data_IF_058638619499
#
_entry.id   IF_058638619499
#
_cell.length_a   1.000
_cell.length_b   1.000
_cell.length_c   1.000
_cell.angle_alpha   90.00
_cell.angle_beta   90.00
_cell.angle_gamma   90.00
#
_symmetry.space_group_name_H-M   'P 1'
#
loop_
_entity.id
_entity.type
_entity.pdbx_description
1 polymer ?
2 non-polymer ?
3 non-polymer ?
4 non-polymer ?
5 water ?
#
# COMPACT_ATOMS: atom_id res chain seq x y z
N UNK A 10 11.36 -6.94 16.17
CA UNK A 10 11.12 -5.56 16.54
C UNK A 10 9.70 -5.34 17.05
N UNK A 11 9.44 -4.14 17.58
CA UNK A 11 8.18 -3.89 18.27
C UNK A 11 7.36 -2.74 17.65
N UNK A 12 6.90 -2.94 16.43
CA UNK A 12 6.00 -1.97 15.82
C UNK A 12 4.63 -2.61 15.64
N UNK A 13 3.57 -1.86 15.93
CA UNK A 13 2.23 -2.43 16.02
C UNK A 13 1.24 -1.70 15.14
N UNK A 14 0.45 -2.47 14.39
CA UNK A 14 -0.60 -1.89 13.58
C UNK A 14 -1.90 -2.28 14.27
N UNK A 15 -2.82 -1.33 14.37
CA UNK A 15 -4.09 -1.58 15.02
C UNK A 15 -5.24 -1.21 14.11
N UNK A 16 -6.12 -2.17 13.82
CA UNK A 16 -7.29 -1.88 13.00
C UNK A 16 -8.53 -1.75 13.88
N UNK A 17 -9.17 -0.59 13.81
CA UNK A 17 -10.37 -0.32 14.56
C UNK A 17 -11.62 -0.73 13.77
N UNK A 18 -12.28 -1.79 14.21
CA UNK A 18 -13.52 -2.27 13.59
C UNK A 18 -13.47 -2.42 12.06
N UNK A 19 -12.43 -3.11 11.53
CA UNK A 19 -12.33 -3.27 10.08
C UNK A 19 -13.55 -3.99 9.52
N UNK A 20 -13.97 -3.61 8.32
CA UNK A 20 -15.26 -4.00 7.77
C UNK A 20 -15.16 -4.93 6.58
N UNK A 21 -14.09 -4.79 5.79
CA UNK A 21 -13.99 -5.41 4.47
C UNK A 21 -12.94 -6.49 4.48
N UNK A 22 -13.36 -7.75 4.33
CA UNK A 22 -12.44 -8.88 4.54
C UNK A 22 -11.14 -8.77 3.76
N UNK A 23 -11.21 -8.55 2.44
CA UNK A 23 -9.94 -8.53 1.69
C UNK A 23 -8.93 -7.46 2.17
N UNK A 24 -9.41 -6.31 2.64
CA UNK A 24 -8.48 -5.32 3.21
C UNK A 24 -7.69 -5.91 4.35
N UNK A 25 -8.38 -6.63 5.23
CA UNK A 25 -7.73 -7.22 6.38
C UNK A 25 -6.81 -8.37 5.98
N UNK A 26 -7.26 -9.17 5.01
CA UNK A 26 -6.41 -10.22 4.47
C UNK A 26 -5.09 -9.64 3.94
N UNK A 27 -5.18 -8.53 3.23
CA UNK A 27 -3.98 -7.88 2.69
C UNK A 27 -3.06 -7.40 3.81
N UNK A 28 -3.67 -6.85 4.85
CA UNK A 28 -2.89 -6.33 5.98
C UNK A 28 -2.24 -7.45 6.80
N UNK A 29 -2.90 -8.59 6.93
CA UNK A 29 -2.28 -9.73 7.60
C UNK A 29 -1.00 -10.16 6.87
N UNK A 30 -1.09 -10.30 5.56
CA UNK A 30 0.06 -10.66 4.74
C UNK A 30 1.16 -9.62 4.85
N UNK A 31 0.77 -8.34 4.78
CA UNK A 31 1.70 -7.23 4.95
C UNK A 31 2.47 -7.32 6.26
N UNK A 32 1.76 -7.52 7.38
CA UNK A 32 2.40 -7.56 8.69
C UNK A 32 3.32 -8.79 8.79
N UNK A 33 2.90 -9.88 8.18
CA UNK A 33 3.73 -11.08 8.19
C UNK A 33 4.99 -10.91 7.36
N UNK A 34 4.89 -10.20 6.22
CA UNK A 34 6.03 -9.93 5.35
C UNK A 34 7.03 -8.96 5.96
N UNK A 35 6.61 -8.22 6.98
CA UNK A 35 7.43 -7.13 7.50
C UNK A 35 7.84 -7.37 8.95
N UNK A 36 7.21 -8.34 9.59
CA UNK A 36 7.42 -8.54 11.01
C UNK A 36 6.72 -7.54 11.94
N UNK A 37 5.79 -6.76 11.39
CA UNK A 37 4.97 -5.90 12.26
C UNK A 37 3.92 -6.74 12.98
N UNK A 38 3.49 -6.27 14.15
CA UNK A 38 2.47 -6.97 14.90
C UNK A 38 1.10 -6.37 14.60
N UNK A 39 0.12 -7.22 14.32
CA UNK A 39 -1.19 -6.71 13.96
C UNK A 39 -2.19 -6.86 15.10
N UNK A 40 -2.94 -5.80 15.37
CA UNK A 40 -4.00 -5.84 16.37
C UNK A 40 -5.34 -5.46 15.75
N UNK A 41 -6.40 -6.11 16.18
CA UNK A 41 -7.72 -5.79 15.67
C UNK A 41 -8.67 -5.50 16.82
N UNK A 42 -9.32 -4.35 16.77
CA UNK A 42 -10.32 -4.01 17.77
C UNK A 42 -11.70 -4.37 17.22
N UNK A 43 -12.34 -5.30 17.92
CA UNK A 43 -13.67 -5.79 17.59
C UNK A 43 -14.70 -4.71 17.89
N UNK A 44 -15.92 -4.82 17.31
CA UNK A 44 -16.33 -5.91 16.40
C UNK A 44 -15.88 -5.67 14.95
N UNK A 45 -15.62 -6.74 14.22
CA UNK A 45 -15.23 -6.65 12.83
C UNK A 45 -16.44 -6.87 11.94
N UNK A 46 -16.31 -6.51 10.66
CA UNK A 46 -17.39 -6.70 9.71
C UNK A 46 -17.28 -8.01 8.99
N UNK A 47 -16.68 -9.00 9.65
CA UNK A 47 -16.58 -10.33 9.07
C UNK A 47 -16.21 -11.35 10.11
N UNK A 48 -16.46 -12.61 9.78
CA UNK A 48 -16.17 -13.69 10.69
C UNK A 48 -14.68 -13.93 10.72
N UNK A 49 -14.12 -14.05 11.91
CA UNK A 49 -12.73 -14.43 12.05
C UNK A 49 -12.65 -15.94 12.03
N UNK A 50 -12.41 -16.46 10.84
CA UNK A 50 -12.57 -17.87 10.58
C UNK A 50 -11.31 -18.43 9.90
N UNK A 51 -10.57 -19.26 10.62
CA UNK A 51 -9.31 -19.79 10.12
C UNK A 51 -9.48 -20.39 8.73
N UNK A 52 -10.65 -20.96 8.47
CA UNK A 52 -10.92 -21.59 7.18
C UNK A 52 -10.98 -20.57 6.04
N UNK A 53 -11.70 -19.47 6.26
CA UNK A 53 -11.79 -18.42 5.25
C UNK A 53 -10.42 -17.78 5.05
N UNK A 54 -9.68 -17.66 6.15
CA UNK A 54 -8.34 -17.09 6.10
C UNK A 54 -7.42 -17.95 5.22
N UNK A 55 -7.32 -19.23 5.53
CA UNK A 55 -6.46 -20.11 4.74
C UNK A 55 -7.04 -20.14 3.33
N UNK A 56 -8.36 -20.01 3.27
CA UNK A 56 -9.07 -19.92 2.01
C UNK A 56 -8.57 -18.76 1.16
N UNK A 57 -8.32 -17.63 1.80
CA UNK A 57 -7.86 -16.42 1.10
C UNK A 57 -6.39 -16.50 0.72
N UNK A 58 -5.72 -17.56 1.15
CA UNK A 58 -4.32 -17.78 0.79
C UNK A 58 -3.37 -17.46 1.92
N UNK A 59 -3.90 -17.24 3.12
CA UNK A 59 -3.11 -16.93 4.30
C UNK A 59 -2.63 -18.19 5.02
N UNK A 60 -1.34 -18.22 5.37
CA UNK A 60 -0.81 -19.30 6.20
C UNK A 60 -1.16 -19.13 7.68
N UNK A 61 -1.10 -20.24 8.40
CA UNK A 61 -1.37 -20.27 9.83
C UNK A 61 -0.50 -19.31 10.64
N UNK A 62 0.79 -19.27 10.34
CA UNK A 62 1.69 -18.41 11.10
C UNK A 62 1.30 -16.95 10.91
N UNK A 63 0.70 -16.64 9.78
CA UNK A 63 0.34 -15.27 9.47
C UNK A 63 -0.85 -14.80 10.31
N UNK A 64 -1.92 -15.59 10.35
CA UNK A 64 -3.12 -15.10 11.01
C UNK A 64 -3.28 -15.43 12.50
N UNK A 65 -2.52 -16.39 13.02
CA UNK A 65 -2.60 -16.65 14.45
C UNK A 65 -1.75 -15.67 15.26
N UNK A 66 -0.84 -14.99 14.58
CA UNK A 66 -0.04 -13.93 15.18
C UNK A 66 -0.91 -12.72 15.58
N UNK A 67 -2.07 -12.61 14.95
CA UNK A 67 -2.93 -11.45 15.14
C UNK A 67 -3.60 -11.48 16.51
N UNK A 68 -3.62 -10.35 17.21
CA UNK A 68 -4.33 -10.33 18.48
C UNK A 68 -5.61 -9.50 18.40
N UNK A 69 -6.72 -10.09 18.85
CA UNK A 69 -8.01 -9.46 18.75
C UNK A 69 -8.44 -8.91 20.09
N UNK A 70 -8.89 -7.66 20.10
CA UNK A 70 -9.31 -6.99 21.32
C UNK A 70 -10.82 -6.75 21.33
N UNK A 71 -11.45 -7.02 22.48
CA UNK A 71 -12.91 -6.93 22.53
C UNK A 71 -13.40 -5.51 22.27
N UNK A 72 -12.62 -4.52 22.69
CA UNK A 72 -12.93 -3.14 22.39
C UNK A 72 -11.74 -2.23 22.63
N UNK A 73 -11.91 -0.94 22.36
CA UNK A 73 -10.82 0.03 22.43
C UNK A 73 -10.20 0.13 23.82
N UNK A 74 -11.06 0.15 24.85
CA UNK A 74 -10.56 0.25 26.22
C UNK A 74 -9.77 -1.00 26.60
N UNK A 75 -10.29 -2.15 26.20
CA UNK A 75 -9.59 -3.42 26.45
C UNK A 75 -8.22 -3.43 25.77
N UNK A 76 -8.16 -2.82 24.60
CA UNK A 76 -6.90 -2.75 23.84
C UNK A 76 -5.86 -1.96 24.63
N UNK A 77 -6.21 -0.73 25.00
CA UNK A 77 -5.32 0.12 25.79
C UNK A 77 -4.82 -0.56 27.05
N UNK A 78 -5.72 -1.26 27.74
CA UNK A 78 -5.37 -1.90 28.99
C UNK A 78 -4.49 -3.11 28.78
N UNK A 79 -4.79 -3.89 27.76
CA UNK A 79 -3.97 -5.05 27.46
C UNK A 79 -2.59 -4.64 26.96
N UNK A 80 -2.52 -3.63 26.11
CA UNK A 80 -1.29 -3.30 25.38
C UNK A 80 -0.47 -2.24 26.08
N UNK A 81 -1.15 -1.31 26.73
CA UNK A 81 -0.49 -0.18 27.37
C UNK A 81 0.54 0.45 26.43
N UNK A 82 0.08 0.98 25.28
CA UNK A 82 1.06 1.45 24.30
C UNK A 82 1.92 2.61 24.81
N UNK A 83 3.22 2.51 24.55
CA UNK A 83 4.19 3.55 24.89
C UNK A 83 3.82 4.84 24.19
N UNK A 84 3.57 4.73 22.88
CA UNK A 84 2.99 5.83 22.10
C UNK A 84 1.90 5.33 21.17
N UNK A 85 0.82 6.09 21.05
CA UNK A 85 -0.29 5.71 20.19
C UNK A 85 -0.52 6.78 19.14
N UNK A 86 -0.41 6.40 17.87
CA UNK A 86 -0.69 7.34 16.78
C UNK A 86 -1.98 6.92 16.11
N UNK A 87 -2.71 7.90 15.61
CA UNK A 87 -3.89 7.63 14.81
C UNK A 87 -3.61 8.12 13.40
N UNK A 88 -3.90 7.27 12.42
CA UNK A 88 -3.83 7.67 11.03
C UNK A 88 -5.19 8.23 10.61
N UNK A 89 -5.19 9.49 10.21
CA UNK A 89 -6.44 10.14 9.82
C UNK A 89 -6.21 11.22 8.78
N UNK A 90 -7.14 11.36 7.85
CA UNK A 90 -7.02 12.41 6.83
C UNK A 90 -7.09 13.78 7.52
N UNK A 91 -7.55 13.79 8.77
CA UNK A 91 -7.65 15.03 9.54
C UNK A 91 -6.40 15.33 10.36
N UNK A 92 -5.32 14.59 10.08
CA UNK A 92 -4.10 14.70 10.86
C UNK A 92 -3.23 15.86 10.41
N UNK A 93 -2.08 16.01 11.04
CA UNK A 93 -1.19 17.12 10.75
C UNK A 93 0.17 16.69 10.18
N UNK A 94 1.01 16.05 10.99
CA UNK A 94 2.30 15.68 10.40
C UNK A 94 2.13 14.54 9.39
N UNK A 95 2.93 14.57 8.33
CA UNK A 95 2.93 13.46 7.39
C UNK A 95 3.42 12.19 8.09
N UNK A 96 3.05 11.04 7.56
CA UNK A 96 3.52 9.78 8.11
C UNK A 96 5.06 9.68 8.06
N UNK A 97 5.66 10.39 7.11
CA UNK A 97 7.12 10.40 7.01
C UNK A 97 7.76 11.47 7.91
N UNK A 98 6.94 12.27 8.58
CA UNK A 98 7.44 13.30 9.49
C UNK A 98 7.68 12.80 10.92
N UNK A 99 7.04 11.71 11.32
CA UNK A 99 7.29 11.19 12.65
C UNK A 99 8.48 10.25 12.62
N UNK A 100 9.22 10.20 13.73
CA UNK A 100 10.28 9.22 13.93
C UNK A 100 9.72 8.08 14.74
N UNK A 101 9.53 6.94 14.10
CA UNK A 101 8.95 5.79 14.75
C UNK A 101 9.97 5.13 15.67
N UNK A 102 9.48 4.55 16.76
CA UNK A 102 10.36 3.89 17.72
C UNK A 102 9.65 2.66 18.22
N UNK A 103 10.41 1.76 18.82
CA UNK A 103 9.86 0.54 19.38
C UNK A 103 8.77 0.87 20.37
N UNK A 104 7.74 0.04 20.39
CA UNK A 104 6.61 0.27 21.28
C UNK A 104 5.57 1.24 20.71
N UNK A 105 5.75 1.65 19.45
CA UNK A 105 4.73 2.48 18.80
C UNK A 105 3.54 1.65 18.32
N UNK A 106 2.34 2.24 18.45
CA UNK A 106 1.10 1.62 17.99
C UNK A 106 0.45 2.58 17.02
N UNK A 107 0.11 2.09 15.83
CA UNK A 107 -0.35 2.95 14.77
C UNK A 107 -1.75 2.49 14.42
N UNK A 108 -2.73 3.36 14.61
CA UNK A 108 -4.12 2.95 14.57
C UNK A 108 -4.87 3.49 13.36
N UNK A 109 -5.61 2.61 12.70
CA UNK A 109 -6.37 2.94 11.50
C UNK A 109 -7.86 2.73 11.71
N UNK A 110 -8.71 3.54 11.06
CA UNK A 110 -10.15 3.44 11.25
C UNK A 110 -10.85 2.53 10.25
N UNK A 111 -12.16 2.28 10.45
CA UNK A 111 -12.94 1.43 9.54
C UNK A 111 -13.24 2.10 8.21
N UNK A 112 -13.51 1.30 7.19
CA UNK A 112 -13.54 1.75 5.81
C UNK A 112 -14.63 2.78 5.54
N UNK A 113 -15.81 2.59 6.10
CA UNK A 113 -16.90 3.49 5.77
C UNK A 113 -16.98 4.66 6.73
N UNK A 114 -16.49 4.47 7.94
CA UNK A 114 -16.69 5.44 9.00
C UNK A 114 -15.47 6.30 9.37
N UNK A 115 -14.28 5.70 9.36
CA UNK A 115 -13.11 6.38 9.87
C UNK A 115 -13.14 6.36 11.38
N UNK A 116 -12.09 6.85 12.02
CA UNK A 116 -11.99 6.81 13.46
C UNK A 116 -12.99 7.76 14.13
N UNK A 117 -13.65 7.30 15.21
CA UNK A 117 -14.61 8.14 15.93
C UNK A 117 -13.94 9.38 16.53
N UNK A 118 -14.67 10.49 16.55
CA UNK A 118 -14.13 11.74 17.08
C UNK A 118 -13.67 11.60 18.52
N UNK A 119 -14.37 10.77 19.28
CA UNK A 119 -14.07 10.57 20.69
C UNK A 119 -12.62 10.10 20.89
N UNK A 120 -12.17 9.20 20.04
CA UNK A 120 -10.80 8.71 20.10
C UNK A 120 -9.81 9.77 19.62
N UNK A 121 -10.18 10.45 18.53
CA UNK A 121 -9.33 11.48 17.96
C UNK A 121 -9.09 12.63 18.93
N UNK A 122 -10.16 13.09 19.56
CA UNK A 122 -10.10 14.24 20.45
C UNK A 122 -9.22 14.01 21.68
N UNK A 123 -9.03 12.75 22.05
CA UNK A 123 -8.20 12.44 23.21
C UNK A 123 -6.70 12.41 22.86
N UNK A 124 -6.38 12.59 21.58
CA UNK A 124 -4.98 12.55 21.16
C UNK A 124 -4.42 13.93 20.81
N UNK A 125 -3.15 14.18 21.17
CA UNK A 125 -2.53 15.42 20.72
C UNK A 125 -2.44 15.47 19.20
N UNK A 126 -2.60 16.66 18.64
CA UNK A 126 -2.52 16.84 17.20
C UNK A 126 -1.28 16.16 16.65
N UNK A 127 -0.20 16.20 17.43
CA UNK A 127 1.09 15.68 16.99
C UNK A 127 1.09 14.15 16.82
N UNK A 128 0.08 13.50 17.37
CA UNK A 128 -0.03 12.06 17.24
C UNK A 128 -1.16 11.65 16.30
N UNK A 129 -1.66 12.61 15.54
CA UNK A 129 -2.63 12.35 14.49
C UNK A 129 -1.99 12.59 13.14
N UNK A 130 -1.74 11.49 12.43
CA UNK A 130 -0.89 11.49 11.25
C UNK A 130 -1.69 11.43 9.96
N UNK A 131 -1.35 12.29 9.00
CA UNK A 131 -2.02 12.33 7.72
C UNK A 131 -1.05 11.89 6.62
N UNK A 132 -1.45 10.90 5.83
CA UNK A 132 -0.68 10.53 4.65
C UNK A 132 -1.00 11.56 3.56
N UNK A 133 0.02 12.20 2.98
CA UNK A 133 -0.30 13.30 2.06
C UNK A 133 -1.14 12.87 0.86
N UNK A 134 -1.94 13.81 0.37
CA UNK A 134 -2.78 13.60 -0.81
C UNK A 134 -2.99 14.96 -1.44
N UNK A 135 -3.17 14.98 -2.76
CA UNK A 135 -3.48 16.18 -3.52
C UNK A 135 -4.79 16.80 -3.04
N UNK A 136 -4.93 18.12 -3.19
CA UNK A 136 -6.17 18.73 -2.69
C UNK A 136 -7.42 18.06 -3.28
N UNK A 137 -8.49 18.01 -2.49
CA UNK A 137 -9.74 17.37 -2.93
C UNK A 137 -9.48 15.95 -3.44
N UNK A 138 -8.82 15.16 -2.60
CA UNK A 138 -8.63 13.73 -2.86
C UNK A 138 -9.61 12.96 -2.00
N UNK A 139 -10.02 11.80 -2.49
CA UNK A 139 -10.83 10.88 -1.69
C UNK A 139 -9.91 9.98 -0.88
N UNK A 140 -10.38 9.50 0.26
CA UNK A 140 -9.57 8.63 1.12
C UNK A 140 -8.84 7.52 0.36
N UNK A 141 -7.71 7.12 0.92
CA UNK A 141 -6.93 5.99 0.46
C UNK A 141 -7.69 4.68 0.75
N UNK A 142 -7.40 3.60 0.01
CA UNK A 142 -7.83 2.26 0.41
C UNK A 142 -7.14 1.89 1.73
N UNK A 143 -7.87 1.29 2.65
CA UNK A 143 -7.29 0.99 3.96
C UNK A 143 -5.97 0.19 3.94
N UNK A 144 -5.92 -0.93 3.21
CA UNK A 144 -4.69 -1.72 3.18
C UNK A 144 -3.52 -0.96 2.55
N UNK A 145 -3.80 -0.14 1.53
CA UNK A 145 -2.78 0.72 0.95
C UNK A 145 -2.24 1.71 1.96
N UNK A 146 -3.12 2.34 2.74
CA UNK A 146 -2.67 3.26 3.78
C UNK A 146 -1.80 2.54 4.81
N UNK A 147 -2.21 1.37 5.25
CA UNK A 147 -1.37 0.59 6.17
C UNK A 147 -0.01 0.26 5.57
N UNK A 148 0.00 -0.17 4.30
CA UNK A 148 1.26 -0.52 3.63
C UNK A 148 2.26 0.64 3.60
N UNK A 149 1.73 1.82 3.30
CA UNK A 149 2.53 3.02 3.20
C UNK A 149 3.17 3.38 4.54
N UNK A 150 2.39 3.27 5.61
CA UNK A 150 2.89 3.60 6.94
C UNK A 150 3.88 2.55 7.43
N UNK A 151 3.55 1.27 7.24
CA UNK A 151 4.43 0.18 7.62
C UNK A 151 5.80 0.32 6.94
N UNK A 152 5.78 0.55 5.63
CA UNK A 152 7.05 0.60 4.91
C UNK A 152 7.88 1.84 5.20
N UNK A 153 7.22 2.97 5.45
CA UNK A 153 7.94 4.17 5.88
C UNK A 153 8.63 3.94 7.22
N UNK A 154 7.87 3.42 8.18
CA UNK A 154 8.42 3.15 9.50
C UNK A 154 9.56 2.13 9.42
N UNK A 155 9.34 1.06 8.66
CA UNK A 155 10.34 0.01 8.55
C UNK A 155 11.62 0.59 7.90
N UNK A 156 11.45 1.46 6.91
CA UNK A 156 12.57 2.11 6.26
C UNK A 156 13.38 2.92 7.27
N UNK A 157 12.69 3.65 8.13
CA UNK A 157 13.36 4.49 9.12
C UNK A 157 14.27 3.67 10.03
N UNK A 158 13.85 2.44 10.34
CA UNK A 158 14.62 1.57 11.22
C UNK A 158 15.67 0.74 10.48
N UNK A 159 15.74 0.90 9.17
CA UNK A 159 16.71 0.18 8.35
C UNK A 159 16.26 -1.19 7.92
N UNK A 160 14.95 -1.39 7.78
CA UNK A 160 14.40 -2.71 7.42
C UNK A 160 14.95 -3.87 8.25
N UNK A 161 14.97 -3.72 9.58
CA UNK A 161 15.50 -4.82 10.41
C UNK A 161 14.70 -6.10 10.22
N UNK A 162 15.39 -7.22 10.01
CA UNK A 162 14.72 -8.47 9.73
C UNK A 162 14.61 -8.81 8.25
N UNK A 163 14.83 -7.80 7.39
CA UNK A 163 14.89 -8.02 5.94
C UNK A 163 16.34 -8.15 5.56
N UNK A 164 16.67 -9.20 4.83
CA UNK A 164 18.05 -9.39 4.38
C UNK A 164 18.27 -8.74 3.01
N UNK A 165 19.06 -7.68 2.96
CA UNK A 165 19.29 -6.96 1.70
C UNK A 165 20.70 -7.18 1.16
N UNK B 10 3.78 16.80 -12.00
CA UNK B 10 5.05 16.08 -12.09
C UNK B 10 4.93 14.85 -13.01
N UNK B 11 6.07 14.22 -13.30
CA UNK B 11 6.13 13.19 -14.32
C UNK B 11 6.62 11.84 -13.80
N UNK B 12 5.84 11.24 -12.92
CA UNK B 12 6.13 9.89 -12.48
C UNK B 12 5.03 8.96 -12.97
N UNK B 13 5.42 7.78 -13.41
CA UNK B 13 4.53 6.88 -14.16
C UNK B 13 4.50 5.50 -13.55
N UNK B 14 3.29 4.99 -13.33
CA UNK B 14 3.11 3.62 -12.87
C UNK B 14 2.60 2.81 -14.05
N UNK B 15 3.17 1.64 -14.26
CA UNK B 15 2.74 0.81 -15.36
C UNK B 15 2.30 -0.57 -14.87
N UNK B 16 1.06 -0.95 -15.18
CA UNK B 16 0.60 -2.27 -14.80
C UNK B 16 0.60 -3.22 -16.00
N UNK B 17 1.39 -4.28 -15.91
CA UNK B 17 1.46 -5.28 -16.96
C UNK B 17 0.36 -6.34 -16.79
N UNK B 18 -0.63 -6.31 -17.69
CA UNK B 18 -1.69 -7.34 -17.72
C UNK B 18 -2.35 -7.60 -16.35
N UNK B 19 -2.81 -6.53 -15.68
CA UNK B 19 -3.44 -6.70 -14.36
C UNK B 19 -4.68 -7.61 -14.46
N UNK B 20 -4.92 -8.39 -13.42
CA UNK B 20 -5.89 -9.48 -13.49
C UNK B 20 -7.11 -9.28 -12.59
N UNK B 21 -6.90 -8.60 -11.47
CA UNK B 21 -7.90 -8.55 -10.40
C UNK B 21 -8.48 -7.15 -10.26
N UNK B 22 -9.77 -6.99 -10.63
CA UNK B 22 -10.33 -5.65 -10.74
C UNK B 22 -10.06 -4.76 -9.53
N UNK B 23 -10.34 -5.24 -8.31
CA UNK B 23 -10.19 -4.30 -7.19
C UNK B 23 -8.77 -3.79 -6.97
N UNK B 24 -7.76 -4.60 -7.30
CA UNK B 24 -6.38 -4.09 -7.26
C UNK B 24 -6.22 -2.87 -8.16
N UNK B 25 -6.74 -2.96 -9.37
CA UNK B 25 -6.59 -1.86 -10.32
C UNK B 25 -7.44 -0.66 -9.88
N UNK B 26 -8.61 -0.94 -9.32
CA UNK B 26 -9.42 0.12 -8.75
C UNK B 26 -8.69 0.91 -7.69
N UNK B 27 -8.01 0.19 -6.81
CA UNK B 27 -7.23 0.81 -5.74
C UNK B 27 -6.08 1.63 -6.28
N UNK B 28 -5.44 1.10 -7.31
CA UNK B 28 -4.33 1.79 -7.94
C UNK B 28 -4.74 3.06 -8.69
N UNK B 29 -5.91 3.03 -9.33
CA UNK B 29 -6.42 4.23 -9.96
C UNK B 29 -6.61 5.36 -8.94
N UNK B 30 -7.30 5.05 -7.85
CA UNK B 30 -7.49 6.00 -6.77
C UNK B 30 -6.14 6.52 -6.24
N UNK B 31 -5.22 5.59 -6.01
CA UNK B 31 -3.89 5.94 -5.55
C UNK B 31 -3.20 6.96 -6.45
N UNK B 32 -3.18 6.69 -7.75
CA UNK B 32 -2.49 7.59 -8.68
C UNK B 32 -3.20 8.93 -8.73
N UNK B 33 -4.52 8.93 -8.60
CA UNK B 33 -5.29 10.17 -8.60
C UNK B 33 -5.02 10.97 -7.33
N UNK B 34 -4.84 10.29 -6.20
CA UNK B 34 -4.56 10.95 -4.93
C UNK B 34 -3.17 11.53 -4.85
N UNK B 35 -2.30 11.08 -5.75
CA UNK B 35 -0.90 11.46 -5.68
C UNK B 35 -0.44 12.26 -6.89
N UNK B 36 -1.26 12.28 -7.95
CA UNK B 36 -0.85 12.88 -9.20
C UNK B 36 0.10 12.05 -10.05
N UNK B 37 0.28 10.78 -9.73
CA UNK B 37 1.08 9.91 -10.60
C UNK B 37 0.26 9.54 -11.81
N UNK B 38 0.93 9.24 -12.91
CA UNK B 38 0.24 8.85 -14.14
C UNK B 38 0.22 7.33 -14.23
N UNK B 39 -0.93 6.78 -14.57
CA UNK B 39 -1.06 5.34 -14.59
C UNK B 39 -1.14 4.82 -16.02
N UNK B 40 -0.41 3.75 -16.28
CA UNK B 40 -0.44 3.10 -17.57
C UNK B 40 -0.80 1.64 -17.41
N UNK B 41 -1.57 1.11 -18.34
CA UNK B 41 -1.93 -0.30 -18.29
C UNK B 41 -1.60 -1.00 -19.59
N UNK B 42 -0.88 -2.11 -19.49
CA UNK B 42 -0.54 -2.88 -20.68
C UNK B 42 -1.52 -4.02 -20.81
N UNK B 43 -2.29 -3.98 -21.90
CA UNK B 43 -3.27 -5.02 -22.21
C UNK B 43 -2.59 -6.33 -22.60
N UNK B 44 -3.34 -7.45 -22.53
CA UNK B 44 -4.74 -7.54 -22.10
C UNK B 44 -4.93 -7.63 -20.58
N UNK B 45 -6.01 -7.04 -20.09
CA UNK B 45 -6.33 -7.09 -18.67
C UNK B 45 -7.23 -8.28 -18.41
N UNK B 46 -7.35 -8.64 -17.14
CA UNK B 46 -8.22 -9.75 -16.76
C UNK B 46 -9.61 -9.27 -16.40
N UNK B 47 -10.01 -8.12 -16.95
CA UNK B 47 -11.33 -7.57 -16.69
C UNK B 47 -11.68 -6.55 -17.74
N UNK B 48 -12.98 -6.25 -17.85
CA UNK B 48 -13.47 -5.29 -18.81
C UNK B 48 -13.14 -3.89 -18.33
N UNK B 49 -12.59 -3.07 -19.23
CA UNK B 49 -12.42 -1.66 -18.93
C UNK B 49 -13.72 -0.93 -19.25
N UNK B 50 -14.52 -0.73 -18.21
CA UNK B 50 -15.89 -0.29 -18.38
C UNK B 50 -16.16 0.89 -17.46
N UNK B 51 -16.36 2.06 -18.04
CA UNK B 51 -16.60 3.26 -17.25
C UNK B 51 -17.68 3.06 -16.19
N UNK B 52 -18.68 2.25 -16.52
CA UNK B 52 -19.78 1.98 -15.59
C UNK B 52 -19.33 1.21 -14.36
N UNK B 53 -18.56 0.14 -14.57
CA UNK B 53 -18.06 -0.64 -13.44
C UNK B 53 -17.12 0.22 -12.61
N UNK B 54 -16.38 1.09 -13.30
CA UNK B 54 -15.43 1.98 -12.64
C UNK B 54 -16.13 2.97 -11.72
N UNK B 55 -17.09 3.71 -12.26
CA UNK B 55 -17.88 4.59 -11.42
C UNK B 55 -18.63 3.77 -10.39
N UNK B 56 -19.01 2.56 -10.78
CA UNK B 56 -19.64 1.61 -9.89
C UNK B 56 -18.77 1.33 -8.66
N UNK B 57 -17.47 1.20 -8.88
CA UNK B 57 -16.53 0.88 -7.81
C UNK B 57 -16.24 2.10 -6.94
N UNK B 58 -16.77 3.25 -7.35
CA UNK B 58 -16.65 4.47 -6.59
C UNK B 58 -15.63 5.43 -7.15
N UNK B 59 -15.19 5.17 -8.39
CA UNK B 59 -14.18 5.97 -9.05
C UNK B 59 -14.79 7.13 -9.83
N UNK B 60 -14.25 8.33 -9.65
CA UNK B 60 -14.67 9.48 -10.44
C UNK B 60 -14.09 9.49 -11.86
N UNK B 61 -14.77 10.22 -12.73
CA UNK B 61 -14.37 10.27 -14.13
C UNK B 61 -12.94 10.78 -14.28
N UNK B 62 -12.56 11.78 -13.51
CA UNK B 62 -11.25 12.37 -13.68
C UNK B 62 -10.18 11.35 -13.30
N UNK B 63 -10.54 10.42 -12.43
CA UNK B 63 -9.61 9.39 -11.97
C UNK B 63 -9.29 8.37 -13.05
N UNK B 64 -10.32 7.82 -13.68
CA UNK B 64 -10.06 6.73 -14.62
C UNK B 64 -9.83 7.12 -16.08
N UNK B 65 -10.21 8.32 -16.50
CA UNK B 65 -9.94 8.68 -17.90
C UNK B 65 -8.50 9.17 -18.06
N UNK B 66 -7.87 9.50 -16.95
CA UNK B 66 -6.45 9.85 -16.94
C UNK B 66 -5.57 8.65 -17.32
N UNK B 67 -6.10 7.45 -17.15
CA UNK B 67 -5.33 6.24 -17.39
C UNK B 67 -5.10 6.02 -18.88
N UNK B 68 -3.87 5.67 -19.24
CA UNK B 68 -3.65 5.30 -20.65
C UNK B 68 -3.42 3.82 -20.84
N UNK B 69 -4.14 3.25 -21.78
CA UNK B 69 -4.08 1.81 -22.03
C UNK B 69 -3.25 1.51 -23.28
N UNK B 70 -2.34 0.54 -23.16
CA UNK B 70 -1.45 0.19 -24.27
C UNK B 70 -1.76 -1.21 -24.76
N UNK B 71 -1.74 -1.40 -26.07
CA UNK B 71 -2.17 -2.66 -26.62
C UNK B 71 -1.20 -3.78 -26.24
N UNK B 72 0.08 -3.44 -26.13
CA UNK B 72 1.07 -4.40 -25.65
C UNK B 72 2.35 -3.69 -25.22
N UNK B 73 3.28 -4.48 -24.69
CA UNK B 73 4.53 -3.94 -24.13
C UNK B 73 5.34 -3.14 -25.14
N UNK B 74 5.49 -3.66 -26.35
CA UNK B 74 6.24 -2.96 -27.37
C UNK B 74 5.58 -1.63 -27.74
N UNK B 75 4.26 -1.64 -27.87
CA UNK B 75 3.49 -0.42 -28.13
C UNK B 75 3.67 0.62 -27.03
N UNK B 76 3.76 0.15 -25.79
CA UNK B 76 3.96 1.01 -24.63
C UNK B 76 5.29 1.74 -24.75
N UNK B 77 6.37 0.98 -24.92
CA UNK B 77 7.70 1.55 -25.08
C UNK B 77 7.75 2.60 -26.20
N UNK B 78 7.10 2.30 -27.32
CA UNK B 78 7.15 3.17 -28.48
C UNK B 78 6.33 4.42 -28.24
N UNK B 79 5.18 4.26 -27.59
CA UNK B 79 4.33 5.40 -27.32
C UNK B 79 4.95 6.29 -26.26
N UNK B 80 5.52 5.69 -25.22
CA UNK B 80 5.98 6.45 -24.06
C UNK B 80 7.43 6.86 -24.15
N UNK B 81 8.25 6.03 -24.78
CA UNK B 81 9.69 6.25 -24.82
C UNK B 81 10.22 6.64 -23.44
N UNK B 82 10.11 5.73 -22.46
CA UNK B 82 10.51 6.13 -21.11
C UNK B 82 12.00 6.51 -20.98
N UNK B 83 12.25 7.62 -20.30
CA UNK B 83 13.61 8.05 -19.98
C UNK B 83 14.33 6.97 -19.17
N UNK B 84 13.67 6.48 -18.11
CA UNK B 84 14.15 5.33 -17.37
C UNK B 84 12.99 4.39 -17.09
N UNK B 85 13.24 3.09 -17.19
CA UNK B 85 12.22 2.10 -16.88
C UNK B 85 12.71 1.19 -15.76
N UNK B 86 11.94 1.14 -14.66
CA UNK B 86 12.24 0.22 -13.57
C UNK B 86 11.20 -0.88 -13.51
N UNK B 87 11.61 -2.08 -13.13
CA UNK B 87 10.68 -3.15 -12.92
C UNK B 87 10.67 -3.48 -11.44
N UNK B 88 9.48 -3.55 -10.86
CA UNK B 88 9.33 -4.02 -9.48
C UNK B 88 9.19 -5.54 -9.51
N UNK B 89 10.13 -6.22 -8.86
CA UNK B 89 10.11 -7.67 -8.80
C UNK B 89 10.77 -8.17 -7.54
N UNK B 90 10.22 -9.25 -6.98
CA UNK B 90 10.80 -9.88 -5.79
C UNK B 90 12.19 -10.40 -6.12
N UNK B 91 12.50 -10.51 -7.40
CA UNK B 91 13.82 -10.95 -7.83
C UNK B 91 14.80 -9.79 -8.06
N UNK B 92 14.40 -8.59 -7.66
CA UNK B 92 15.24 -7.41 -7.81
C UNK B 92 16.35 -7.30 -6.79
N UNK B 93 17.13 -6.22 -6.87
CA UNK B 93 18.28 -6.04 -6.00
C UNK B 93 18.17 -4.80 -5.10
N UNK B 94 18.20 -3.59 -5.69
CA UNK B 94 18.10 -2.46 -4.77
C UNK B 94 16.70 -2.35 -4.20
N UNK B 95 16.59 -1.88 -2.97
CA UNK B 95 15.29 -1.63 -2.36
C UNK B 95 14.62 -0.48 -3.11
N UNK B 96 13.30 -0.39 -3.02
CA UNK B 96 12.58 0.69 -3.67
C UNK B 96 13.00 2.05 -3.10
N UNK B 97 13.49 2.05 -1.87
CA UNK B 97 13.95 3.30 -1.24
C UNK B 97 15.43 3.58 -1.54
N UNK B 98 16.07 2.69 -2.27
CA UNK B 98 17.48 2.87 -2.62
C UNK B 98 17.68 3.63 -3.94
N UNK B 99 16.65 3.67 -4.79
CA UNK B 99 16.77 4.43 -6.02
C UNK B 99 16.34 5.86 -5.79
N UNK B 100 16.97 6.77 -6.52
CA UNK B 100 16.57 8.17 -6.54
C UNK B 100 15.70 8.39 -7.75
N UNK B 101 14.41 8.56 -7.52
CA UNK B 101 13.46 8.74 -8.60
C UNK B 101 13.58 10.13 -9.21
N UNK B 102 13.31 10.21 -10.50
CA UNK B 102 13.40 11.48 -11.19
C UNK B 102 12.28 11.54 -12.23
N UNK B 103 11.99 12.75 -12.68
CA UNK B 103 10.94 12.96 -13.68
C UNK B 103 11.22 12.11 -14.90
N UNK B 104 10.17 11.58 -15.49
CA UNK B 104 10.29 10.71 -16.64
C UNK B 104 10.54 9.25 -16.28
N UNK B 105 10.49 8.92 -14.99
CA UNK B 105 10.65 7.53 -14.58
C UNK B 105 9.34 6.75 -14.78
N UNK B 106 9.46 5.51 -15.25
CA UNK B 106 8.34 4.58 -15.39
C UNK B 106 8.60 3.35 -14.54
N UNK B 107 7.63 3.02 -13.69
CA UNK B 107 7.83 1.99 -12.70
C UNK B 107 6.82 0.87 -13.02
N UNK B 108 7.33 -0.29 -13.37
CA UNK B 108 6.47 -1.34 -13.91
C UNK B 108 6.23 -2.51 -12.95
N UNK B 109 4.98 -2.95 -12.88
CA UNK B 109 4.55 -4.02 -11.97
C UNK B 109 3.91 -5.16 -12.76
N UNK B 110 4.11 -6.39 -12.33
CA UNK B 110 3.54 -7.54 -13.04
C UNK B 110 2.16 -7.99 -12.60
N UNK B 111 1.57 -8.96 -13.32
CA UNK B 111 0.24 -9.45 -12.95
C UNK B 111 0.24 -10.26 -11.66
N UNK B 112 -0.91 -10.30 -11.01
CA UNK B 112 -1.05 -10.92 -9.69
C UNK B 112 -0.64 -12.38 -9.60
N UNK B 113 -1.03 -13.20 -10.57
CA UNK B 113 -0.71 -14.64 -10.48
C UNK B 113 0.61 -15.01 -11.15
N UNK B 114 1.09 -14.17 -12.06
CA UNK B 114 2.21 -14.53 -12.91
C UNK B 114 3.52 -13.80 -12.63
N UNK B 115 3.42 -12.52 -12.28
CA UNK B 115 4.61 -11.70 -12.19
C UNK B 115 5.13 -11.34 -13.58
N UNK B 116 6.20 -10.56 -13.63
CA UNK B 116 6.72 -10.09 -14.91
C UNK B 116 7.46 -11.18 -15.66
N UNK B 117 7.22 -11.28 -16.98
CA UNK B 117 7.85 -12.33 -17.79
C UNK B 117 9.36 -12.16 -17.81
N UNK B 118 10.08 -13.28 -17.81
CA UNK B 118 11.54 -13.25 -17.77
C UNK B 118 12.09 -12.45 -18.93
N UNK B 119 11.40 -12.50 -20.06
CA UNK B 119 11.88 -11.84 -21.27
C UNK B 119 12.04 -10.33 -21.04
N UNK B 120 11.09 -9.74 -20.32
CA UNK B 120 11.17 -8.33 -20.00
C UNK B 120 12.23 -8.06 -18.93
N UNK B 121 12.29 -8.92 -17.93
CA UNK B 121 13.26 -8.79 -16.86
C UNK B 121 14.69 -8.87 -17.39
N UNK B 122 14.95 -9.85 -18.24
CA UNK B 122 16.31 -10.11 -18.73
C UNK B 122 16.88 -8.96 -19.56
N UNK B 123 15.99 -8.15 -20.11
CA UNK B 123 16.42 -7.00 -20.91
C UNK B 123 16.77 -5.78 -20.07
N UNK B 124 16.59 -5.89 -18.74
CA UNK B 124 16.88 -4.76 -17.86
C UNK B 124 18.13 -4.98 -17.02
N UNK B 125 18.90 -3.92 -16.80
CA UNK B 125 20.03 -4.04 -15.89
C UNK B 125 19.56 -4.36 -14.45
N UNK B 126 20.34 -5.17 -13.73
CA UNK B 126 19.99 -5.51 -12.36
C UNK B 126 19.63 -4.28 -11.53
N UNK B 127 20.32 -3.18 -11.81
CA UNK B 127 20.15 -1.92 -11.09
C UNK B 127 18.78 -1.30 -11.35
N UNK B 128 18.06 -1.79 -12.34
CA UNK B 128 16.73 -1.25 -12.63
C UNK B 128 15.64 -2.24 -12.30
N UNK B 129 16.00 -3.30 -11.58
CA UNK B 129 15.03 -4.25 -11.07
C UNK B 129 14.99 -4.12 -9.55
N UNK B 130 13.86 -3.60 -9.07
CA UNK B 130 13.70 -3.13 -7.70
C UNK B 130 12.90 -4.09 -6.87
N UNK B 131 13.42 -4.42 -5.69
CA UNK B 131 12.74 -5.31 -4.75
C UNK B 131 12.30 -4.53 -3.51
N UNK B 132 11.02 -4.61 -3.18
CA UNK B 132 10.52 -4.10 -1.90
C UNK B 132 10.91 -5.10 -0.83
N UNK B 133 11.64 -4.64 0.21
CA UNK B 133 12.12 -5.60 1.20
C UNK B 133 11.00 -6.41 1.86
N UNK B 134 11.30 -7.67 2.16
CA UNK B 134 10.43 -8.54 2.93
C UNK B 134 11.31 -9.45 3.78
N UNK B 135 10.76 -9.96 4.88
CA UNK B 135 11.43 -10.93 5.73
C UNK B 135 11.69 -12.22 4.97
N UNK B 136 12.73 -12.97 5.37
CA UNK B 136 13.02 -14.20 4.61
C UNK B 136 11.81 -15.13 4.51
N UNK B 137 11.68 -15.84 3.40
CA UNK B 137 10.53 -16.74 3.20
C UNK B 137 9.20 -16.00 3.42
N UNK B 138 9.05 -14.88 2.73
CA UNK B 138 7.79 -14.15 2.69
C UNK B 138 7.10 -14.46 1.38
N UNK B 139 5.77 -14.39 1.38
CA UNK B 139 5.00 -14.49 0.14
C UNK B 139 4.82 -13.10 -0.46
N UNK B 140 4.64 -13.02 -1.77
CA UNK B 140 4.53 -11.74 -2.43
C UNK B 140 3.54 -10.80 -1.73
N UNK B 141 3.78 -9.51 -1.94
CA UNK B 141 2.91 -8.44 -1.52
C UNK B 141 1.65 -8.44 -2.39
N UNK B 142 0.51 -7.94 -1.86
CA UNK B 142 -0.62 -7.57 -2.70
C UNK B 142 -0.20 -6.48 -3.71
N UNK B 143 -0.65 -6.61 -4.95
CA UNK B 143 -0.22 -5.69 -5.99
C UNK B 143 -0.47 -4.20 -5.66
N UNK B 144 -1.67 -3.86 -5.21
CA UNK B 144 -1.98 -2.44 -4.98
C UNK B 144 -1.18 -1.91 -3.80
N UNK B 145 -0.95 -2.77 -2.82
CA UNK B 145 -0.07 -2.40 -1.70
C UNK B 145 1.35 -2.13 -2.16
N UNK B 146 1.86 -2.98 -3.05
CA UNK B 146 3.19 -2.76 -3.61
C UNK B 146 3.27 -1.43 -4.37
N UNK B 147 2.27 -1.17 -5.19
CA UNK B 147 2.24 0.10 -5.93
C UNK B 147 2.21 1.27 -4.93
N UNK B 148 1.39 1.15 -3.88
CA UNK B 148 1.27 2.23 -2.90
C UNK B 148 2.58 2.58 -2.26
N UNK B 149 3.34 1.55 -1.91
CA UNK B 149 4.62 1.70 -1.24
C UNK B 149 5.64 2.39 -2.13
N UNK B 150 5.65 2.01 -3.39
CA UNK B 150 6.59 2.63 -4.33
C UNK B 150 6.20 4.08 -4.63
N UNK B 151 4.93 4.31 -4.91
CA UNK B 151 4.42 5.65 -5.21
C UNK B 151 4.74 6.61 -4.05
N UNK B 152 4.46 6.19 -2.82
CA UNK B 152 4.67 7.10 -1.69
C UNK B 152 6.14 7.34 -1.36
N UNK B 153 6.98 6.34 -1.58
CA UNK B 153 8.42 6.52 -1.41
C UNK B 153 8.98 7.53 -2.42
N UNK B 154 8.65 7.31 -3.68
CA UNK B 154 9.05 8.22 -4.74
C UNK B 154 8.53 9.63 -4.47
N UNK B 155 7.24 9.74 -4.17
CA UNK B 155 6.64 11.05 -3.88
C UNK B 155 7.31 11.73 -2.69
N UNK B 156 7.65 10.97 -1.66
CA UNK B 156 8.37 11.51 -0.50
C UNK B 156 9.71 12.09 -0.91
N UNK B 157 10.43 11.36 -1.75
CA UNK B 157 11.74 11.80 -2.24
C UNK B 157 11.66 13.18 -2.91
N UNK B 158 10.56 13.44 -3.59
CA UNK B 158 10.41 14.68 -4.32
C UNK B 158 9.78 15.77 -3.47
N UNK B 159 9.45 15.44 -2.23
CA UNK B 159 8.89 16.42 -1.31
C UNK B 159 7.38 16.56 -1.42
N UNK B 160 6.70 15.49 -1.82
CA UNK B 160 5.25 15.51 -2.00
C UNK B 160 4.75 16.70 -2.81
N UNK B 161 5.38 16.99 -3.96
CA UNK B 161 4.91 18.10 -4.78
C UNK B 161 3.46 17.92 -5.21
N UNK B 162 2.64 18.95 -5.01
CA UNK B 162 1.23 18.85 -5.33
C UNK B 162 0.36 18.49 -4.14
N UNK B 163 0.99 18.06 -3.06
CA UNK B 163 0.28 17.89 -1.79
C UNK B 163 0.51 19.15 -0.95
N UNK B 164 -0.56 19.71 -0.40
CA UNK B 164 -0.38 20.88 0.47
C UNK B 164 -0.20 20.48 1.93
#
# INVERSE_FOLDING_TARGET
HHHHHHGGAMALNIVLYEPEIPPNTGNIIRLCANTGFRLHIIEPMGFAWDDKRLRRAGLDYHEFTAVTRHHDYRAFLEAENPQRLFALTTKGTPAHSAVSYQDGDYLMFGPETRGLPASILDALPAEQKIRIPMVPDSRSMNLSNAVSVVVYEAWRQLGYPGAVLRD
HHHHHHGGAMALNIVLYEPEIPPNTGNIIRLCANTGFRLHIIEPMGFAWDDKRLRRAGLDYHEFTAVTRHHDYRAFLEAENPQRLFALTTKGTPAHSAVSYQDGDYLMFGPETRGLPASILDALPAEQKIRIPMVPDSRSMNLSNAVSVVVYEAWRQLGYPGAVLRD
#
